data_IF_186236597664
#
_entry.id   IF_186236597664
#
_cell.length_a   1.000
_cell.length_b   1.000
_cell.length_c   1.000
_cell.angle_alpha   90.00
_cell.angle_beta   90.00
_cell.angle_gamma   90.00
#
_symmetry.space_group_name_H-M   'P 1'
#
loop_
_entity.id
_entity.type
_entity.pdbx_description
1 polymer ?
#
# COMPACT_ATOMS: atom_id res chain seq x y z
N UNK A 1 -22.36 7.14 -13.39
CA UNK A 1 -21.76 7.62 -12.04
C UNK A 1 -20.22 6.80 -11.19
N UNK A 2 -19.43 7.17 -11.09
CA UNK A 2 -18.17 6.31 -10.60
C UNK A 2 -17.80 5.16 -9.49
N UNK A 3 -17.54 3.94 -9.49
CA UNK A 3 -17.33 2.93 -8.67
C UNK A 3 -16.20 3.50 -7.86
N UNK A 4 -16.38 4.20 -6.61
CA UNK A 4 -15.28 4.36 -5.85
C UNK A 4 -15.47 3.31 -4.45
N UNK A 5 -14.56 2.31 -4.37
CA UNK A 5 -14.15 1.50 -3.54
C UNK A 5 -12.62 1.31 -3.16
N UNK A 6 -11.96 3.06 -3.39
CA UNK A 6 -10.61 3.14 -3.19
C UNK A 6 -9.72 3.35 -1.99
N UNK A 7 -11.54 3.32 -1.02
CA UNK A 7 -11.11 3.70 0.83
C UNK A 7 -10.44 2.38 0.82
N UNK A 8 -10.86 0.66 0.53
CA UNK A 8 -10.30 -0.35 1.06
C UNK A 8 -8.83 -0.91 0.65
N UNK A 9 -8.56 -0.62 -0.83
CA UNK A 9 -7.29 -0.96 -0.87
C UNK A 9 -6.24 0.04 -0.21
N UNK A 10 -6.64 1.68 0.01
CA UNK A 10 -5.77 2.59 0.77
C UNK A 10 -5.55 2.08 2.11
N UNK A 11 -6.37 1.72 2.76
CA UNK A 11 -6.46 0.79 4.36
C UNK A 11 -5.63 -0.48 4.14
N UNK A 12 -5.63 -1.04 3.56
CA UNK A 12 -5.13 -2.11 3.01
C UNK A 12 -3.53 -2.21 2.22
N UNK A 13 -3.42 -1.10 2.06
CA UNK A 13 -2.09 -0.71 2.07
C UNK A 13 -1.38 -0.46 3.06
N UNK A 14 -2.46 0.80 3.69
CA UNK A 14 -1.70 0.79 5.50
C UNK A 14 -1.47 -0.60 6.22
N UNK A 15 -2.08 -1.06 6.21
CA UNK A 15 -2.01 -2.55 6.70
C UNK A 15 -1.37 -3.03 6.23
N UNK A 16 -0.88 -3.85 5.37
CA UNK A 16 0.24 -4.23 4.99
C UNK A 16 1.51 -3.53 5.05
N UNK A 17 1.88 -2.04 4.96
CA UNK A 17 2.93 -1.04 5.48
C UNK A 17 3.29 -1.34 7.10
N UNK A 18 1.84 -0.80 7.81
CA UNK A 18 2.37 -1.97 9.58
C UNK A 18 3.09 -2.90 9.47
N UNK A 19 2.08 -3.87 8.63
CA UNK A 19 3.00 -5.55 9.18
C UNK A 19 4.61 -5.42 8.68
N UNK A 20 4.76 -4.76 7.35
CA UNK A 20 6.19 -4.81 7.17
C UNK A 20 6.61 -3.61 8.49
N UNK A 21 6.67 -2.86 8.56
CA UNK A 21 7.26 -1.96 9.92
C UNK A 21 7.48 -3.14 10.94
N UNK A 22 6.47 -3.45 11.30
CA UNK A 22 6.27 -4.31 12.48
C UNK A 22 7.13 -6.05 12.56
N UNK A 23 7.79 -6.50 10.95
CA UNK A 23 8.53 -7.64 10.74
C UNK A 23 9.78 -6.88 10.94
N UNK A 24 10.05 -5.63 10.26
CA UNK A 24 11.03 -4.93 10.51
C UNK A 24 12.09 -4.91 11.78
N UNK A 25 10.64 -4.40 12.39
CA UNK A 25 11.66 -3.97 14.00
C UNK A 25 11.11 -4.76 14.95
N UNK A 26 10.53 -6.30 15.23
CA UNK A 26 10.76 -7.43 15.90
C UNK A 26 11.70 -7.91 15.53
N UNK A 27 12.45 -8.99 16.43
CA UNK A 27 13.20 -9.82 16.42
C UNK A 27 12.99 -10.60 17.00
N UNK A 28 12.68 -12.12 15.97
CA UNK A 28 12.67 -13.32 16.65
C UNK A 28 13.11 -14.14 17.50
N UNK A 29 12.73 -15.03 18.52
CA UNK A 29 13.71 -15.98 18.73
C UNK A 29 14.18 -17.02 18.27
N UNK A 30 15.43 -17.30 18.05
CA UNK A 30 15.44 -18.61 17.29
C UNK A 30 15.04 -19.65 16.80
N UNK A 31 14.19 -20.43 17.76
CA UNK A 31 13.32 -21.56 17.24
C UNK A 31 12.05 -21.27 16.42
N UNK A 32 11.63 -19.70 16.77
CA UNK A 32 10.21 -18.99 15.92
C UNK A 32 10.21 -18.59 14.99
N UNK A 33 11.81 -18.45 14.66
CA UNK A 33 11.64 -17.91 13.09
C UNK A 33 10.97 -18.24 11.87
N UNK A 34 11.06 -19.57 11.59
CA UNK A 34 10.19 -20.29 10.85
C UNK A 34 8.72 -20.01 10.90
N UNK A 35 8.23 -20.63 12.12
CA UNK A 35 6.53 -20.57 12.43
C UNK A 35 5.57 -18.20 12.30
N UNK A 36 7.08 -17.78 12.61
CA UNK A 36 7.13 -16.17 12.44
C UNK A 36 6.36 -15.75 10.92
N UNK A 37 7.49 -16.37 10.38
CA UNK A 37 8.02 -16.46 8.69
C UNK A 37 6.57 -16.61 7.95
N UNK A 38 5.91 -17.45 7.93
CA UNK A 38 4.62 -18.17 7.82
C UNK A 38 3.47 -17.77 8.17
N UNK A 39 3.18 -16.89 9.54
CA UNK A 39 2.38 -16.19 9.70
C UNK A 39 2.23 -14.66 9.54
N UNK A 40 3.02 -14.31 9.31
CA UNK A 40 3.27 -12.72 8.57
C UNK A 40 3.32 -13.12 6.75
N UNK A 41 3.60 -14.31 6.54
CA UNK A 41 3.35 -14.76 5.13
C UNK A 41 2.04 -14.54 4.65
N UNK A 42 1.33 -15.21 5.33
CA UNK A 42 -0.46 -15.43 5.24
C UNK A 42 -1.43 -13.94 4.92
N UNK A 43 -0.67 -13.09 6.29
CA UNK A 43 -0.95 -11.70 6.17
C UNK A 43 -0.33 -10.54 5.07
N UNK A 44 0.54 -11.25 4.68
CA UNK A 44 1.06 -10.56 3.74
C UNK A 44 0.42 -10.78 2.14
N UNK A 45 0.43 -12.02 1.73
CA UNK A 45 -0.39 -12.59 0.87
C UNK A 45 -2.20 -11.89 1.08
N UNK A 46 -2.53 -12.06 1.85
CA UNK A 46 -3.88 -11.48 1.95
C UNK A 46 -4.08 -10.40 1.67
N UNK A 47 -3.27 -9.39 2.27
CA UNK A 47 -3.36 -7.81 1.75
C UNK A 47 -2.97 -7.71 0.43
N UNK A 48 -1.38 -8.55 0.14
CA UNK A 48 -1.62 -8.72 -1.53
C UNK A 48 -2.52 -8.65 -2.72
N UNK A 49 -3.04 -9.92 -2.21
CA UNK A 49 -4.49 -10.40 -2.96
C UNK A 49 -5.39 -9.32 -3.44
N UNK A 50 -5.71 -8.15 -2.21
CA UNK A 50 -6.54 -7.62 -1.84
C UNK A 50 -6.26 -5.70 -2.71
N UNK A 51 -4.70 -6.01 -2.77
CA UNK A 51 -4.30 -4.79 -3.31
C UNK A 51 -4.60 -4.98 -5.14
N UNK A 52 -3.59 -6.29 -5.55
CA UNK A 52 -3.44 -7.02 -6.82
C UNK A 52 -4.78 -6.64 -7.24
N UNK A 53 -5.92 -7.13 -6.84
CA UNK A 53 -7.29 -7.60 -7.34
C UNK A 53 -8.18 -6.18 -7.51
N UNK A 54 -8.12 -5.11 -6.83
CA UNK A 54 -8.54 -3.77 -6.43
C UNK A 54 -8.00 -2.88 -7.25
N UNK A 55 -6.48 -3.10 -7.33
CA UNK A 55 -5.38 -2.27 -8.47
C UNK A 55 -5.78 -2.82 -10.00
N UNK A 56 -5.79 -3.86 -10.51
CA UNK A 56 -5.90 -4.60 -11.50
C UNK A 56 -7.58 -3.78 -12.13
N UNK A 57 -8.38 -4.05 -11.22
CA UNK A 57 -9.77 -3.63 -11.49
C UNK A 57 -9.90 -2.17 -11.87
N UNK A 58 -8.82 -1.51 -11.09
CA UNK A 58 -8.51 0.32 -11.34
C UNK A 58 -7.94 0.48 -12.52
N UNK A 59 -7.07 -0.23 -12.70
CA UNK A 59 -5.85 0.02 -14.45
C UNK A 59 -6.79 -0.60 -15.10
N UNK A 60 -7.71 -1.30 -15.24
CA UNK A 60 -8.47 -1.73 -16.40
C UNK A 60 -9.37 -1.40 -17.09
N UNK A 61 -10.47 -1.10 -15.80
CA UNK A 61 -11.51 -0.61 -16.09
C UNK A 61 -11.86 0.95 -15.88
N UNK A 62 -10.32 1.54 -15.55
CA UNK A 62 -10.40 2.60 -15.16
C UNK A 62 -11.51 3.99 -14.68
N UNK A 63 -12.40 3.10 -13.19
CA UNK A 63 -13.80 3.48 -12.52
C UNK A 63 -13.80 4.78 -12.05
N UNK A 64 -12.59 5.62 -11.89
CA UNK A 64 -12.61 6.65 -10.87
C UNK A 64 -12.38 7.76 -11.99
N UNK A 65 -12.30 8.94 -11.57
CA UNK A 65 -11.71 10.33 -12.66
C UNK A 65 -10.66 10.79 -12.92
N UNK A 66 -10.36 10.45 -14.08
CA UNK A 66 -9.04 11.52 -14.33
C UNK A 66 -7.56 10.74 -13.86
N UNK A 67 -6.76 10.98 -13.55
CA UNK A 67 -5.43 10.62 -13.37
C UNK A 67 -5.12 9.73 -11.96
N UNK A 68 -6.25 9.55 -10.96
CA UNK A 68 -6.37 8.81 -10.26
C UNK A 68 -6.46 7.45 -10.00
N UNK A 69 -6.92 7.05 -11.34
CA UNK A 69 -6.59 4.95 -11.76
C UNK A 69 -5.28 4.94 -11.86
N UNK A 70 -4.19 6.02 -12.45
CA UNK A 70 -3.13 5.77 -11.99
C UNK A 70 -2.19 6.09 -11.26
N UNK A 71 -2.69 7.12 -10.07
CA UNK A 71 -1.69 7.45 -9.20
C UNK A 71 -2.69 6.56 -8.28
N UNK A 72 -3.13 5.87 -8.12
CA UNK A 72 -3.83 4.93 -6.91
C UNK A 72 -3.35 3.57 -7.87
N UNK A 73 -3.93 3.23 -8.68
CA UNK A 73 -4.36 1.79 -9.28
C UNK A 73 -2.87 1.14 -9.74
N UNK A 74 -2.29 1.65 -10.27
CA UNK A 74 -0.69 0.98 -10.93
C UNK A 74 0.08 0.84 -9.60
N UNK A 75 0.65 1.89 -8.42
CA UNK A 75 1.13 1.27 -7.78
C UNK A 75 0.21 0.03 -6.55
N UNK A 76 -0.51 0.00 -6.27
CA UNK A 76 -1.65 -1.38 -5.82
C UNK A 76 -1.58 -2.28 -6.45
N UNK A 77 -1.39 -2.44 -7.73
CA UNK A 77 -1.36 -3.49 -8.91
C UNK A 77 0.32 -4.15 -8.95
N UNK A 78 1.32 -3.01 -8.45
CA UNK A 78 2.75 -3.54 -8.44
C UNK A 78 3.22 -3.91 -6.69
N UNK A 79 2.45 -3.50 -6.03
CA UNK A 79 3.00 -3.55 -4.53
C UNK A 79 2.10 -4.70 -3.97
N UNK A 80 0.83 -5.05 -4.72
CA UNK A 80 -0.01 -6.25 -4.69
C UNK A 80 0.47 -7.56 -5.04
N UNK A 81 1.49 -7.57 -6.42
CA UNK A 81 2.36 -8.64 -6.64
C UNK A 81 3.45 -8.76 -6.21
N UNK A 82 4.44 -8.07 -5.34
CA UNK A 82 4.97 -7.71 -4.71
C UNK A 82 4.80 -8.83 -3.58
N UNK A 83 3.73 -8.39 -2.72
CA UNK A 83 3.25 -9.26 -1.32
C UNK A 83 2.97 -10.24 -2.19
N UNK A 84 1.76 -10.55 -3.01
CA UNK A 84 1.98 -12.09 -3.44
C UNK A 84 2.65 -13.04 -3.74
N UNK A 85 3.64 -12.96 -4.51
CA UNK A 85 4.89 -13.18 -4.80
C UNK A 85 6.01 -13.45 -3.88
N UNK A 86 5.91 -12.48 -2.70
CA UNK A 86 6.74 -12.23 -1.43
C UNK A 86 6.14 -13.34 -0.37
N UNK A 87 5.04 -13.84 -0.31
CA UNK A 87 4.41 -14.31 0.29
C UNK A 87 4.89 -15.71 0.51
N UNK A 88 4.67 -16.62 -0.60
CA UNK A 88 5.53 -17.73 -0.52
C UNK A 88 7.22 -17.97 -0.42
N UNK A 89 7.92 -17.17 -0.90
CA UNK A 89 8.91 -16.90 -0.62
C UNK A 89 9.45 -16.38 0.73
N UNK A 90 8.96 -15.60 1.63
CA UNK A 90 9.31 -15.57 3.03
C UNK A 90 8.54 -16.71 4.08
N UNK A 91 7.44 -17.55 3.61
CA UNK A 91 7.00 -18.57 4.02
C UNK A 91 8.54 -19.84 4.01
N UNK A 92 8.57 -19.87 2.72
CA UNK A 92 9.34 -20.68 2.59
C UNK A 92 11.16 -20.66 3.13
N UNK A 93 11.22 -19.36 3.65
CA UNK A 93 12.74 -18.82 4.15
C UNK A 93 13.67 -18.29 2.96
N UNK A 94 13.23 -18.26 1.67
CA UNK A 94 13.77 -17.60 0.46
C UNK A 94 14.27 -16.10 0.50
N UNK A 95 15.58 -16.62 -0.28
CA UNK A 95 16.40 -15.02 -0.02
C UNK A 95 15.57 -14.12 -0.97
N UNK A 96 15.02 -12.94 -0.23
CA UNK A 96 14.44 -11.88 -0.88
C UNK A 96 14.81 -11.72 -1.83
N UNK A 97 16.18 -10.90 -1.89
CA UNK A 97 17.09 -9.73 -2.37
C UNK A 97 16.60 -9.54 -3.67
N UNK A 98 16.11 -10.61 -4.66
CA UNK A 98 15.82 -9.63 -6.54
C UNK A 98 14.23 -9.14 -5.97
N UNK A 99 13.68 -9.37 -5.16
CA UNK A 99 12.10 -9.14 -4.97
C UNK A 99 12.46 -7.54 -3.45
N UNK A 100 12.90 -7.94 -3.22
CA UNK A 100 13.52 -5.79 -2.67
C UNK A 100 14.01 -5.43 -3.49
N UNK A 101 14.55 -5.57 -4.51
CA UNK A 101 15.55 -5.03 -5.61
C UNK A 101 13.96 -4.06 -6.69
N UNK A 102 13.32 -5.22 -6.68
CA UNK A 102 11.49 -5.12 -7.62
C UNK A 102 11.16 -3.72 -6.77
N UNK A 103 10.75 -4.01 -5.43
CA UNK A 103 10.64 -3.10 -4.49
C UNK A 103 11.50 -1.65 -4.08
N UNK A 104 12.48 -1.74 -4.40
CA UNK A 104 12.98 -0.80 -4.59
C UNK A 104 12.76 0.28 -6.05
N UNK A 105 12.26 -0.31 -6.85
CA UNK A 105 12.14 0.13 -8.50
C UNK A 105 10.46 0.49 -8.15
N UNK A 106 9.96 -0.02 -7.50
CA UNK A 106 8.40 0.84 -6.66
C UNK A 106 8.72 1.20 -5.90
N UNK A 107 9.44 1.52 -5.20
CA UNK A 107 9.96 2.97 -4.37
C UNK A 107 10.24 4.05 -5.07
N UNK A 108 11.00 3.95 -6.04
CA UNK A 108 11.29 5.13 -7.03
C UNK A 108 10.18 5.70 -7.68
N UNK A 109 9.42 4.77 -8.28
CA UNK A 109 7.93 5.41 -8.78
C UNK A 109 7.13 6.09 -7.80
N UNK A 110 6.83 5.26 -6.15
CA UNK A 110 6.17 5.89 -5.26
C UNK A 110 7.20 7.60 -5.36
N UNK A 111 8.20 7.78 -5.52
CA UNK A 111 8.59 9.06 -5.48
C UNK A 111 8.82 10.10 -6.40
N UNK A 112 8.75 9.37 -7.63
CA UNK A 112 7.95 9.90 -8.61
C UNK A 112 6.58 10.29 -8.83
N UNK A 113 5.76 9.74 -8.10
CA UNK A 113 4.22 10.02 -7.89
C UNK A 113 4.13 11.25 -6.63
N UNK A 114 4.88 10.82 -5.59
CA UNK A 114 4.87 11.72 -4.39
C UNK A 114 5.20 13.35 -5.24
N UNK A 115 6.27 13.56 -6.15
CA UNK A 115 6.68 14.63 -6.73
C UNK A 115 5.13 15.07 -7.15
N UNK A 116 4.97 14.21 -8.51
CA UNK A 116 3.91 14.49 -9.39
C UNK A 116 2.76 14.85 -8.46
N UNK A 117 2.22 14.66 -7.47
CA UNK A 117 1.48 15.21 -6.50
C UNK A 117 1.47 16.59 -6.50
N UNK A 118 2.88 16.71 -5.37
CA UNK A 118 2.96 17.77 -4.54
C UNK A 118 3.11 18.74 -5.91
N UNK A 119 3.35 18.92 -7.41
CA UNK A 119 3.56 19.81 -8.34
C UNK A 119 2.05 20.07 -9.17
N UNK A 120 1.03 18.51 -9.50
CA UNK A 120 0.25 19.03 -9.68
C UNK A 120 -1.20 19.42 -8.85
N UNK A 121 -1.13 19.57 -7.65
CA UNK A 121 -2.01 19.97 -6.60
C UNK A 121 -2.85 19.10 -6.38
N UNK A 122 -2.71 17.19 -7.28
CA UNK A 122 -3.41 15.89 -6.65
C UNK A 122 -4.03 16.07 -5.03
N UNK A 123 -5.48 15.35 -4.80
CA UNK A 123 -6.51 15.05 -4.23
C UNK A 123 -6.68 16.52 -3.24
N UNK A 124 -7.40 16.25 -2.38
CA UNK A 124 -7.56 17.77 -1.03
C UNK A 124 -6.47 17.92 -0.74
N UNK A 125 -5.82 16.90 0.00
CA UNK A 125 -4.59 17.40 0.45
C UNK A 125 -3.62 16.95 0.03
N UNK A 126 -2.81 17.51 -0.71
CA UNK A 126 -1.67 17.22 -1.58
C UNK A 126 0.07 16.66 -0.67
N UNK A 127 -0.58 17.81 -0.17
CA UNK A 127 0.82 17.40 1.18
C UNK A 127 0.98 15.90 2.09
N UNK A 128 -0.15 15.36 2.28
CA UNK A 128 -0.66 14.39 2.89
C UNK A 128 -0.16 13.36 1.55
N UNK A 129 -0.86 13.22 1.00
CA UNK A 129 -0.46 12.48 -0.04
C UNK A 129 0.84 12.06 -0.86
N UNK A 130 1.51 13.56 -1.10
CA UNK A 130 2.56 13.13 -1.35
C UNK A 130 3.83 12.76 -0.31
N UNK A 131 3.33 12.82 1.27
CA UNK A 131 4.30 12.30 2.40
C UNK A 131 4.11 11.13 2.12
N UNK A 132 2.47 10.37 2.22
CA UNK A 132 2.23 8.77 2.13
C UNK A 132 3.48 8.16 1.27
N UNK A 133 3.13 8.61 -0.01
CA UNK A 133 3.60 7.72 -1.22
C UNK A 133 5.36 8.26 -1.11
N UNK A 134 6.02 9.32 -0.36
CA UNK A 134 7.51 9.91 -0.29
C UNK A 134 7.83 8.51 0.79
N UNK A 135 7.10 8.41 2.15
CA UNK A 135 7.88 7.68 2.94
C UNK A 135 8.14 6.29 2.79
N UNK A 136 6.93 5.67 1.94
CA UNK A 136 6.76 4.21 1.29
C UNK A 136 7.88 4.18 0.42
N UNK A 137 8.19 5.00 -0.54
CA UNK A 137 9.05 5.62 -1.54
C UNK A 137 10.96 5.09 -0.89
N UNK A 138 10.84 6.06 -0.11
CA UNK A 138 12.41 6.00 0.48
C UNK A 138 12.36 4.77 1.14
N UNK A 139 11.19 4.23 2.00
CA UNK A 139 11.49 3.05 2.80
C UNK A 139 11.73 1.78 1.62
N UNK A 140 11.04 1.56 0.83
CA UNK A 140 11.32 0.52 -0.39
C UNK A 140 12.60 0.68 -1.20
N UNK A 141 13.08 1.90 -1.00
CA UNK A 141 14.52 2.21 -2.21
C UNK A 141 15.44 1.25 -0.69
N UNK A 142 15.29 1.72 0.31
CA UNK A 142 16.51 1.29 1.24
C UNK A 142 16.51 -0.36 1.05
N UNK A 143 14.95 -0.98 0.77
CA UNK A 143 15.19 -2.04 1.20
C UNK A 143 16.15 -3.33 0.68
N UNK A 144 16.83 -2.58 -0.37
CA UNK A 144 17.80 -3.90 -0.68
C UNK A 144 19.14 -3.89 0.49
N UNK A 145 19.37 -2.67 1.49
CA UNK A 145 20.39 -2.50 1.98
C UNK A 145 19.67 -3.41 3.50
N UNK A 146 18.50 -3.63 3.61
CA UNK A 146 18.60 -4.11 4.97
C UNK A 146 19.09 -5.22 5.40
N UNK A 147 19.61 -6.51 4.83
CA UNK A 147 20.16 -7.65 5.30
C UNK A 147 21.86 -6.94 5.49
N UNK A 148 22.86 -5.93 5.44
CA UNK A 148 23.98 -5.58 5.21
C UNK A 148 24.13 -4.60 7.06
N UNK A 149 22.89 -4.11 6.89
CA UNK A 149 22.83 -2.87 7.73
C UNK A 149 21.23 -2.77 9.05
N UNK A 150 21.87 -2.92 9.92
CA UNK A 150 20.25 -2.37 11.05
C UNK A 150 20.17 -1.35 10.76
N UNK A 151 20.84 -0.41 11.19
CA UNK A 151 20.53 1.53 10.58
C UNK A 151 19.18 1.18 8.91
N UNK A 152 19.81 0.74 8.04
CA UNK A 152 18.85 0.37 7.04
C UNK A 152 17.72 -0.53 7.07
N UNK A 153 17.58 -1.09 7.63
CA UNK A 153 17.33 -2.18 8.45
C UNK A 153 15.74 -1.11 9.51
N UNK A 154 16.22 -0.39 10.40
CA UNK A 154 15.57 0.17 11.24
C UNK A 154 15.29 1.56 10.41
N UNK A 155 15.85 1.77 9.47
CA UNK A 155 15.29 2.80 8.62
C UNK A 155 14.18 2.90 8.25
N UNK A 156 14.25 1.78 6.98
CA UNK A 156 13.06 1.60 6.27
C UNK A 156 12.24 0.93 7.02
N UNK A 157 12.07 0.10 8.15
CA UNK A 157 11.26 0.21 9.40
C UNK A 157 10.26 0.96 9.51
N UNK A 158 11.04 2.26 9.76
CA UNK A 158 10.25 3.46 10.34
C UNK A 158 9.43 4.30 9.01
N UNK A 159 10.46 4.61 8.33
CA UNK A 159 9.62 5.33 6.98
C UNK A 159 8.19 3.75 6.38
N UNK A 160 8.48 2.99 6.63
CA UNK A 160 7.27 2.34 6.50
C UNK A 160 5.90 2.49 7.54
N UNK A 161 6.62 2.60 8.66
CA UNK A 161 5.47 2.68 9.99
C UNK A 161 4.92 4.05 9.18
N UNK A 162 6.01 5.13 8.90
CA UNK A 162 5.19 6.51 9.07
C UNK A 162 4.18 6.59 8.07
N UNK A 163 4.46 5.86 6.56
CA UNK A 163 3.75 5.51 5.39
C UNK A 163 2.32 5.35 5.78
N UNK A 164 2.50 3.52 7.22
CA UNK A 164 1.09 3.13 6.70
C UNK A 164 0.46 4.18 7.96
N UNK A 165 0.67 4.87 8.87
CA UNK A 165 -0.16 6.28 9.36
C UNK A 165 -0.48 7.48 8.63
N UNK A 166 0.22 7.55 7.37
CA UNK A 166 -0.38 8.45 6.70
C UNK A 166 -1.43 8.12 5.57
N UNK A 167 -1.20 6.58 5.26
CA UNK A 167 -1.78 5.70 4.38
C UNK A 167 -3.26 5.43 5.19
N UNK A 168 -2.81 4.64 6.35
CA UNK A 168 -4.46 4.90 7.23
C UNK A 168 -5.35 6.33 8.00
N UNK A 169 -4.64 7.03 8.12
CA UNK A 169 -5.33 8.59 8.29
C UNK A 169 -6.07 9.19 6.84
N UNK A 170 -5.52 9.03 5.58
CA UNK A 170 -5.72 9.47 4.13
C UNK A 170 -7.46 8.30 4.15
N UNK A 171 -7.19 7.18 4.08
CA UNK A 171 -7.90 6.46 4.03
C UNK A 171 -8.80 6.31 5.00
N UNK A 172 -8.66 6.23 6.34
CA UNK A 172 -10.21 6.82 7.33
C UNK A 172 -11.04 7.58 7.28
N UNK A 173 -10.19 9.06 6.88
CA UNK A 173 -10.80 10.33 6.34
C UNK A 173 -11.79 9.76 5.15
N UNK A 174 -11.22 9.25 4.17
CA UNK A 174 -11.77 8.76 2.92
C UNK A 174 -13.12 8.08 3.64
N UNK A 175 -13.18 6.97 4.01
CA UNK A 175 -14.13 6.19 4.97
C UNK A 175 -15.36 7.29 5.25
N UNK A 176 -14.92 8.02 5.92
CA UNK A 176 -15.94 8.95 6.97
C UNK A 176 -16.65 9.54 6.20
N UNK A 177 -15.92 10.66 5.33
CA UNK A 177 -16.41 11.47 4.15
C UNK A 177 -16.95 10.53 3.23
N UNK A 178 -16.95 9.52 2.54
CA UNK A 178 -18.01 8.78 1.46
C UNK A 178 -19.05 8.15 2.40
N UNK A 179 -19.00 7.73 3.43
CA UNK A 179 -20.27 7.19 4.22
C UNK A 179 -21.37 8.74 4.47
N UNK A 180 -20.75 10.04 4.78
CA UNK A 180 -21.55 11.06 4.85
C UNK A 180 -22.64 11.11 3.66
N UNK A 181 -23.97 11.83 4.20
CA UNK A 181 -25.28 11.56 3.74
C UNK A 181 -24.78 13.28 2.55
N UNK A 182 -23.70 13.55 2.68
CA UNK A 182 -23.25 14.65 1.35
C UNK A 182 -22.31 14.04 0.31
N UNK A 183 -22.09 12.65 0.48
CA UNK A 183 -21.41 11.92 -0.82
C UNK A 183 -21.97 10.49 -0.88
N UNK A 184 -21.52 9.51 -1.17
CA UNK A 184 -22.45 8.34 -1.23
C UNK A 184 -22.82 7.77 -0.23
N UNK A 185 -23.22 8.29 0.94
CA UNK A 185 -24.61 7.98 1.91
C UNK A 185 -25.94 8.49 1.70
N UNK A 186 -26.19 9.02 0.52
CA UNK A 186 -27.44 9.22 -0.19
C UNK A 186 -27.52 8.20 -1.39
N UNK A 187 -26.70 7.47 -1.87
CA UNK A 187 -26.57 6.58 -2.94
C UNK A 187 -27.54 5.66 -3.39
N UNK A 188 -28.33 5.26 -4.28
CA UNK A 188 -29.48 4.00 -4.51
C UNK A 188 -28.48 3.70 -5.73
N UNK A 189 -29.00 2.52 -6.19
CA UNK A 189 -28.94 1.86 -7.14
C UNK A 189 -30.02 2.27 -7.99
N UNK A 190 -29.95 2.55 -9.58
CA UNK A 190 -30.56 3.14 -10.47
C UNK A 190 -32.38 2.39 -10.65
N UNK A 191 -32.07 1.33 -9.90
CA UNK A 191 -33.58 0.24 -9.86
C UNK A 191 -34.31 0.68 -8.86
N UNK A 192 -33.69 1.29 -7.46
CA UNK A 192 -34.43 1.90 -6.69
C UNK A 192 -34.59 3.38 -6.53
N UNK A 193 -34.35 3.68 -7.94
CA UNK A 193 -35.04 5.46 -7.85
C UNK A 193 -36.10 5.54 -8.02
N UNK A 194 -36.95 4.38 -8.82
CA UNK A 194 -38.34 4.77 -9.11
C UNK A 194 -39.11 4.87 -8.06
N UNK A 195 -38.57 4.34 -7.02
CA UNK A 195 -39.79 3.71 -5.48
C UNK A 195 -39.62 5.77 -4.84
#
# INVERSE_FOLDING_TARGET
>A
MYINYLTLPLVTAAAALALGAWYLFSTPAADDSQARRRSFAWAFGACGLILLITGLHLVLTWPIPGGYNILFGEPLVYFGALLVIGAPALSLGERLGPLLLLGALGGITNLVLALAIARHGMTQNPALAAAMYGASGLGLLIAPAMDRSALARRAAGALLAASAALFALFGYVAYVKHTGLDAFGKWVPREMRLW
#
